data_IF_029856774519
#
_entry.id   IF_029856774519
#
_cell.length_a   1.000
_cell.length_b   1.000
_cell.length_c   1.000
_cell.angle_alpha   90.00
_cell.angle_beta   90.00
_cell.angle_gamma   90.00
#
_symmetry.space_group_name_H-M   'P 1'
#
loop_
_entity.id
_entity.type
_entity.pdbx_description
1 polymer ?
#
# COMPACT_ATOMS: atom_id res chain seq x y z
N UNK A 1 18.75 6.12 -20.61
CA UNK A 1 18.40 4.95 -19.44
C UNK A 1 16.70 4.87 -19.43
N UNK A 2 16.41 5.84 -18.95
CA UNK A 2 15.12 5.79 -18.15
C UNK A 2 13.72 6.11 -19.57
N UNK A 3 14.19 7.35 -20.09
CA UNK A 3 13.52 7.57 -21.03
C UNK A 3 13.49 6.65 -22.42
N UNK A 4 14.65 5.43 -22.75
CA UNK A 4 14.31 4.39 -23.60
C UNK A 4 13.51 2.95 -23.10
N UNK A 5 13.83 2.69 -21.70
CA UNK A 5 13.02 1.71 -21.34
C UNK A 5 11.52 2.41 -20.89
N UNK A 6 11.04 2.93 -20.47
CA UNK A 6 9.96 3.62 -20.20
C UNK A 6 9.30 4.36 -21.71
N UNK A 7 9.93 4.66 -22.11
CA UNK A 7 8.94 5.26 -23.68
C UNK A 7 8.21 6.53 -23.18
N UNK A 8 9.09 7.05 -22.27
CA UNK A 8 8.44 8.38 -21.65
C UNK A 8 10.16 9.50 -22.42
N UNK A 9 9.52 10.70 -22.77
CA UNK A 9 10.97 11.81 -23.52
C UNK A 9 11.55 12.26 -21.86
N UNK A 10 12.52 12.14 -22.13
CA UNK A 10 13.92 13.15 -21.12
C UNK A 10 13.05 14.09 -21.19
N UNK A 11 12.47 15.12 -21.26
CA UNK A 11 12.22 16.26 -21.41
C UNK A 11 10.76 16.33 -20.11
N UNK A 12 10.01 15.24 -20.86
CA UNK A 12 8.85 15.02 -19.78
C UNK A 12 9.23 14.92 -18.40
N UNK A 13 9.86 13.57 -18.35
CA UNK A 13 10.25 13.19 -17.12
C UNK A 13 10.99 14.49 -16.18
N UNK A 14 11.90 15.43 -17.00
CA UNK A 14 12.22 16.11 -16.21
C UNK A 14 11.25 17.14 -15.94
N UNK A 15 10.19 17.05 -16.73
CA UNK A 15 8.98 17.85 -16.23
C UNK A 15 8.71 17.77 -14.78
N UNK A 16 8.02 16.07 -14.76
CA UNK A 16 7.57 15.83 -14.09
C UNK A 16 8.29 15.67 -12.82
N UNK A 17 10.14 15.60 -12.93
CA UNK A 17 10.07 15.60 -11.65
C UNK A 17 10.37 17.07 -10.87
N UNK A 18 10.67 17.94 -11.93
CA UNK A 18 10.25 19.38 -10.94
C UNK A 18 8.81 19.84 -11.00
N UNK A 19 8.08 19.24 -10.89
CA UNK A 19 6.57 19.21 -10.75
C UNK A 19 6.24 20.23 -11.92
N UNK A 20 6.21 20.54 -12.99
CA UNK A 20 5.78 21.52 -14.24
C UNK A 20 5.10 21.09 -14.84
N UNK A 21 4.94 19.72 -14.78
CA UNK A 21 3.89 18.72 -15.38
C UNK A 21 2.92 18.06 -14.58
N UNK A 22 1.61 17.41 -14.52
CA UNK A 22 1.10 16.60 -14.18
C UNK A 22 1.16 14.95 -14.93
N UNK A 23 1.54 14.42 -14.45
CA UNK A 23 1.52 12.99 -15.49
C UNK A 23 0.29 12.05 -15.64
N UNK A 24 0.03 11.82 -16.63
CA UNK A 24 -1.11 11.05 -16.75
C UNK A 24 -1.20 9.45 -16.29
N UNK A 25 -2.33 8.92 -16.03
CA UNK A 25 -2.02 7.73 -15.34
C UNK A 25 -1.30 6.15 -16.38
N UNK A 26 -1.26 6.36 -17.59
CA UNK A 26 -0.65 5.87 -18.56
C UNK A 26 0.68 6.34 -18.60
N UNK A 27 1.19 7.71 -18.17
CA UNK A 27 2.43 8.11 -18.30
C UNK A 27 3.17 7.11 -17.07
N UNK A 28 2.56 7.51 -15.95
CA UNK A 28 2.86 6.77 -14.77
C UNK A 28 2.99 5.03 -14.87
N UNK A 29 2.22 4.27 -15.35
CA UNK A 29 2.51 3.06 -15.90
C UNK A 29 3.49 2.77 -16.41
N UNK A 30 3.51 3.35 -17.53
CA UNK A 30 4.91 3.28 -18.70
C UNK A 30 6.50 4.04 -17.65
N UNK A 31 6.49 4.75 -16.89
CA UNK A 31 7.26 4.81 -16.27
C UNK A 31 8.00 3.59 -14.99
N UNK A 32 6.28 3.00 -14.40
CA UNK A 32 6.66 2.04 -13.09
C UNK A 32 7.06 0.92 -14.19
N UNK A 33 6.86 0.47 -15.20
CA UNK A 33 7.32 -0.80 -16.44
C UNK A 33 8.42 -0.39 -16.84
N UNK A 34 9.38 0.83 -16.96
CA UNK A 34 10.66 0.58 -17.33
C UNK A 34 11.46 0.64 -16.14
N UNK A 35 11.24 1.19 -14.62
CA UNK A 35 11.77 0.93 -13.33
C UNK A 35 11.68 -0.69 -12.91
N UNK A 36 10.84 -1.20 -13.29
CA UNK A 36 10.46 -2.68 -13.00
C UNK A 36 10.15 -2.37 -11.42
N UNK A 37 8.89 -1.43 -11.39
CA UNK A 37 8.37 -1.74 -9.52
C UNK A 37 7.01 -1.45 -9.89
N UNK A 38 6.52 -1.81 -9.08
CA UNK A 38 4.99 -1.58 -8.67
C UNK A 38 4.62 -0.06 -8.96
N UNK A 39 3.09 -0.29 -9.58
CA UNK A 39 2.56 1.32 -10.12
C UNK A 39 2.18 1.78 -8.91
N UNK A 40 1.69 1.21 -7.99
CA UNK A 40 1.07 1.52 -6.39
C UNK A 40 2.27 2.49 -5.90
N UNK A 41 3.54 2.19 -6.37
CA UNK A 41 4.46 3.24 -5.52
C UNK A 41 4.40 4.39 -6.22
N UNK A 42 3.90 4.83 -7.04
CA UNK A 42 3.81 6.32 -7.78
C UNK A 42 2.16 6.90 -6.75
N UNK A 43 1.31 6.12 -6.68
CA UNK A 43 -0.52 6.57 -6.12
C UNK A 43 -0.41 5.87 -4.91
N UNK A 44 -0.13 5.17 -4.12
CA UNK A 44 0.04 5.07 -2.87
C UNK A 44 0.01 6.21 -2.09
N UNK A 45 -0.79 6.57 -0.92
CA UNK A 45 -0.56 7.56 -0.05
C UNK A 45 0.26 7.52 0.72
N UNK A 46 1.46 7.82 0.95
CA UNK A 46 2.47 7.65 2.38
C UNK A 46 1.64 6.92 2.99
N UNK A 47 2.39 5.82 3.90
CA UNK A 47 2.18 4.76 4.50
C UNK A 47 2.05 5.55 5.92
N UNK A 48 0.81 6.07 6.25
CA UNK A 48 0.21 6.17 7.20
C UNK A 48 0.63 6.04 8.62
N UNK A 49 1.43 6.66 9.17
CA UNK A 49 1.62 6.09 10.51
C UNK A 49 0.49 5.37 11.25
N UNK A 50 0.42 4.28 11.38
CA UNK A 50 -0.39 3.23 11.68
C UNK A 50 -1.04 3.57 12.84
N UNK A 51 -1.96 3.89 13.33
CA UNK A 51 -3.41 3.69 14.59
C UNK A 51 -2.10 2.54 15.53
N UNK A 52 -2.00 3.05 16.71
CA UNK A 52 -1.32 2.86 18.37
C UNK A 52 -1.04 1.30 18.18
N UNK A 53 -0.61 0.30 17.87
CA UNK A 53 0.26 -0.88 18.30
C UNK A 53 -0.56 -0.48 19.48
N UNK A 54 -1.65 -1.69 19.77
CA UNK A 54 -2.09 -2.51 21.02
C UNK A 54 -0.93 -3.12 21.60
N UNK A 55 0.01 -2.02 22.52
CA UNK A 55 0.93 -3.11 23.32
C UNK A 55 0.33 -2.56 24.99
N UNK A 56 -0.02 -4.21 25.05
CA UNK A 56 -0.44 -4.46 26.71
C UNK A 56 0.84 -5.66 27.44
N UNK A 57 2.05 -4.88 26.86
CA UNK A 57 3.13 -5.73 27.21
C UNK A 57 3.30 -7.55 27.66
N UNK A 58 1.30 -8.19 27.15
CA UNK A 58 1.32 -9.39 27.78
C UNK A 58 0.49 -10.12 26.83
N UNK A 59 0.60 -9.64 25.14
CA UNK A 59 -0.34 -10.50 24.41
C UNK A 59 0.43 -10.82 23.32
N UNK A 60 0.30 -12.63 23.53
CA UNK A 60 0.54 -13.24 22.48
C UNK A 60 -0.20 -12.72 20.80
N UNK A 61 -1.37 -11.93 20.74
CA UNK A 61 -1.38 -11.83 19.42
C UNK A 61 -1.37 -10.23 19.23
N UNK A 62 -0.96 -9.25 18.66
CA UNK A 62 -1.24 -8.10 18.03
C UNK A 62 -1.65 -8.08 16.72
N UNK A 63 -2.94 -6.74 16.66
CA UNK A 63 -3.46 -6.64 15.43
C UNK A 63 -3.07 -5.28 14.88
N UNK A 64 -2.93 -5.14 13.81
CA UNK A 64 -2.91 -4.31 13.08
C UNK A 64 -3.40 -3.94 12.19
N UNK A 65 -4.49 -2.72 12.43
CA UNK A 65 -5.50 -2.03 10.82
C UNK A 65 -4.43 -1.53 9.81
N UNK A 66 -4.56 -1.79 8.44
CA UNK A 66 -3.92 -1.86 7.54
C UNK A 66 -4.67 -0.76 6.87
N UNK A 67 -6.05 -1.14 6.82
CA UNK A 67 -7.20 -0.20 6.36
C UNK A 67 -8.12 -0.18 7.12
N UNK A 68 -8.73 1.61 7.11
CA UNK A 68 -10.05 0.86 7.71
C UNK A 68 -11.36 0.39 6.73
N UNK A 69 -12.39 0.55 7.52
CA UNK A 69 -13.50 -0.79 6.91
C UNK A 69 -13.88 0.26 5.75
N UNK A 70 -13.73 -0.76 4.98
CA UNK A 70 -14.67 -0.22 3.30
C UNK A 70 -15.62 -0.21 3.60
N UNK A 71 -16.60 0.91 3.34
CA UNK A 71 -18.24 0.01 2.92
C UNK A 71 -18.67 0.02 2.03
N UNK A 72 -18.51 -0.29 1.11
CA UNK A 72 -18.53 -0.45 -0.74
C UNK A 72 -18.38 -1.82 -0.58
N UNK A 73 -16.97 -2.35 0.07
CA UNK A 73 -16.46 -3.99 -0.68
C UNK A 73 -16.84 -4.82 0.92
N UNK A 74 -17.03 -3.87 1.82
CA UNK A 74 -17.80 -4.58 2.99
C UNK A 74 -16.79 -5.09 3.56
N UNK A 75 -15.37 -5.30 4.02
CA UNK A 75 -14.82 -5.97 4.90
C UNK A 75 -13.16 -4.86 5.52
N UNK A 76 -13.21 -5.64 6.22
CA UNK A 76 -11.76 -5.12 7.20
C UNK A 76 -10.50 -5.56 6.54
N UNK A 77 -9.59 -5.05 6.68
CA UNK A 77 -8.08 -5.35 6.49
C UNK A 77 -7.12 -5.05 7.66
N UNK A 78 -6.12 -6.06 8.50
CA UNK A 78 -5.01 -5.95 9.63
C UNK A 78 -4.30 -6.61 8.93
N UNK A 79 -3.20 -6.59 9.70
CA UNK A 79 -1.89 -7.57 10.19
C UNK A 79 -2.14 -8.21 11.50
N UNK A 80 -2.04 -9.51 11.60
CA UNK A 80 -2.10 -10.31 12.70
C UNK A 80 -0.65 -10.67 13.03
N UNK A 81 -0.37 -10.21 13.87
CA UNK A 81 1.13 -11.01 14.31
C UNK A 81 0.69 -12.05 15.86
N UNK A 82 1.08 -13.39 15.76
CA UNK A 82 0.63 -14.32 16.95
C UNK A 82 2.30 -14.88 17.15
N UNK A 83 2.79 -14.63 18.57
CA UNK A 83 3.72 -15.26 19.51
C UNK A 83 3.62 -16.52 18.78
N UNK A 84 4.85 -17.21 19.31
CA UNK A 84 5.26 -18.90 18.36
C UNK A 84 4.27 -19.89 19.58
N UNK A 85 3.44 -20.61 19.22
CA UNK A 85 2.94 -21.21 19.74
C UNK A 85 1.72 -20.85 20.21
N UNK A 86 1.11 -19.79 19.84
CA UNK A 86 -0.25 -19.15 20.11
C UNK A 86 -0.98 -19.99 19.77
N UNK A 87 -2.44 -20.13 19.89
CA UNK A 87 -3.86 -20.84 19.86
C UNK A 87 -4.46 -19.00 19.81
N UNK A 88 -5.55 -18.65 19.16
CA UNK A 88 -6.38 -17.61 18.89
C UNK A 88 -7.73 -18.65 18.19
N UNK A 89 -8.57 -18.95 19.37
CA UNK A 89 -10.19 -19.46 19.13
C UNK A 89 -10.79 -18.64 18.63
N UNK A 90 -11.82 -18.40 17.59
CA UNK A 90 -13.19 -17.50 17.28
C UNK A 90 -14.55 -17.93 16.97
N UNK A 91 -15.47 -17.49 17.38
CA UNK A 91 -16.22 -18.21 17.56
C UNK A 91 -17.07 -17.69 15.88
N UNK A 92 -18.06 -18.29 15.06
CA UNK A 92 -18.16 -17.98 13.52
C UNK A 92 -18.32 -16.75 13.57
N UNK A 93 -18.25 -15.95 12.21
CA UNK A 93 -18.61 -15.28 12.18
C UNK A 93 -20.37 -15.07 11.39
N UNK A 94 -21.04 -13.89 12.21
CA UNK A 94 -22.36 -13.81 11.42
C UNK A 94 -22.06 -14.07 10.41
N UNK A 95 -22.79 -14.79 9.30
CA UNK A 95 -23.80 -14.27 8.09
C UNK A 95 -23.91 -13.33 7.77
N UNK A 96 -23.09 -12.69 6.25
CA UNK A 96 -22.95 -11.59 5.74
C UNK A 96 -24.40 -11.42 5.02
#
# INVERSE_FOLDING_TARGET
MLAEISGVSKAMLGQIERNESSPTVATLWKIATGLNVPFSMFISPPQAEFPPTFDPQQQAMVITPLFPWDPELCFDYFSLLLAPGTVSESTPHKAA
#
